data_IF_260025870335
#
_entry.id   IF_260025870335
#
_cell.length_a   1.000
_cell.length_b   1.000
_cell.length_c   1.000
_cell.angle_alpha   90.00
_cell.angle_beta   90.00
_cell.angle_gamma   90.00
#
_symmetry.space_group_name_H-M   'P 1'
#
loop_
_entity.id
_entity.type
_entity.pdbx_description
1 polymer ?
#
# COMPACT_ATOMS: atom_id res chain seq x y z
N UNK A 1 7.69 24.88 14.64
CA UNK A 1 8.94 24.73 13.78
C UNK A 1 9.08 23.10 14.22
N UNK A 2 9.08 22.39 12.93
CA UNK A 2 9.24 21.34 13.22
C UNK A 2 10.93 20.77 13.49
N UNK A 3 11.37 20.13 14.07
CA UNK A 3 12.64 19.82 14.53
C UNK A 3 13.00 18.52 13.88
N UNK A 4 13.97 19.28 13.13
CA UNK A 4 14.84 18.02 12.42
C UNK A 4 15.74 17.02 13.28
N UNK A 5 15.75 16.03 12.88
CA UNK A 5 16.90 15.07 13.48
C UNK A 5 18.02 15.76 13.21
N UNK A 6 19.15 15.35 14.04
CA UNK A 6 20.72 14.94 13.77
C UNK A 6 20.91 14.45 12.53
N UNK A 7 21.86 15.11 11.62
CA UNK A 7 21.63 14.32 10.19
C UNK A 7 21.38 14.07 9.69
N UNK A 8 19.54 14.65 10.22
CA UNK A 8 18.35 14.51 8.60
C UNK A 8 18.94 15.47 7.55
N UNK A 9 18.79 14.46 6.05
CA UNK A 9 19.28 15.31 4.92
C UNK A 9 17.76 15.32 4.52
N UNK A 10 17.04 16.62 3.41
CA UNK A 10 16.09 16.42 2.87
C UNK A 10 16.38 16.61 1.49
N UNK A 11 15.72 15.47 0.65
CA UNK A 11 15.87 16.32 -1.20
C UNK A 11 14.24 16.12 -1.63
N UNK A 12 13.91 17.06 -2.61
CA UNK A 12 12.88 17.37 -2.95
C UNK A 12 12.64 16.82 -4.23
N UNK A 13 10.99 15.98 -3.92
CA UNK A 13 11.06 14.84 -5.39
C UNK A 13 10.37 15.92 -6.30
N UNK A 14 10.66 15.29 -7.31
CA UNK A 14 10.62 15.83 -8.95
C UNK A 14 9.75 14.72 -9.50
N UNK A 15 8.55 14.93 -10.22
CA UNK A 15 8.01 14.69 -10.58
C UNK A 15 7.82 14.67 -12.13
N UNK A 16 7.53 13.21 -12.64
CA UNK A 16 7.64 13.56 -14.27
C UNK A 16 6.59 13.97 -15.17
N UNK A 17 5.85 14.71 -14.60
CA UNK A 17 4.52 14.91 -14.85
C UNK A 17 4.09 16.49 -14.69
N UNK A 18 3.83 17.29 -15.58
CA UNK A 18 3.05 18.76 -15.33
C UNK A 18 1.96 18.61 -14.45
N UNK A 19 1.91 19.84 -13.14
CA UNK A 19 0.61 19.90 -12.86
C UNK A 19 0.67 21.53 -12.20
N UNK A 20 -0.69 21.52 -12.13
CA UNK A 20 -1.08 23.22 -11.99
C UNK A 20 -1.40 23.80 -10.34
N UNK A 21 -1.03 22.40 -9.31
CA UNK A 21 -1.28 22.88 -7.90
C UNK A 21 0.08 23.15 -7.33
N UNK A 22 0.07 24.57 -6.33
CA UNK A 22 1.58 24.50 -5.96
C UNK A 22 1.60 24.36 -4.79
N UNK A 23 2.25 22.79 -5.07
CA UNK A 23 2.50 21.48 -4.63
C UNK A 23 4.36 21.05 -4.25
N UNK A 24 4.44 20.95 -2.72
CA UNK A 24 6.27 20.42 -3.09
C UNK A 24 5.94 19.60 -2.00
N UNK A 25 6.74 18.14 -2.63
CA UNK A 25 6.90 17.48 -1.17
C UNK A 25 8.52 17.03 -1.31
N UNK A 26 8.97 17.02 -0.12
CA UNK A 26 10.20 16.58 0.36
C UNK A 26 10.41 15.34 0.92
N UNK A 27 10.98 14.57 0.79
CA UNK A 27 11.57 13.29 1.59
C UNK A 27 13.26 13.13 2.62
N UNK A 28 13.16 12.72 3.58
CA UNK A 28 14.05 12.62 4.39
C UNK A 28 14.85 11.38 3.92
N UNK A 29 16.13 11.38 4.76
CA UNK A 29 16.78 10.34 5.26
C UNK A 29 16.33 9.58 6.24
N UNK A 30 15.50 9.85 6.79
CA UNK A 30 15.08 9.20 8.31
C UNK A 30 13.63 8.62 7.62
N UNK A 31 13.14 8.71 6.38
CA UNK A 31 11.95 7.80 5.77
C UNK A 31 10.38 9.32 6.56
N UNK A 32 11.04 10.06 6.47
CA UNK A 32 9.86 11.02 6.87
C UNK A 32 10.02 12.28 5.26
N UNK A 33 8.19 12.78 5.46
CA UNK A 33 7.95 12.92 4.40
C UNK A 33 7.43 14.77 4.89
N UNK A 34 7.61 15.80 4.45
CA UNK A 34 7.10 16.99 4.63
C UNK A 34 6.23 17.79 2.99
N UNK A 35 5.21 18.20 3.08
CA UNK A 35 4.47 19.05 2.27
C UNK A 35 4.75 20.24 2.62
N UNK A 36 4.48 21.06 1.30
CA UNK A 36 4.63 22.69 0.87
C UNK A 36 3.42 23.00 0.11
N UNK A 37 2.14 23.06 0.60
CA UNK A 37 0.98 23.68 -0.37
C UNK A 37 0.86 25.07 0.58
N UNK A 38 -0.41 25.58 -0.10
CA UNK A 38 -1.31 26.79 0.94
C UNK A 38 -1.47 26.85 2.19
N UNK A 39 -1.74 25.95 2.85
CA UNK A 39 -2.03 25.65 4.01
C UNK A 39 -0.91 24.80 4.72
N UNK A 40 0.05 24.30 4.28
CA UNK A 40 0.91 23.50 4.96
C UNK A 40 2.13 24.06 4.66
N UNK A 41 3.40 24.47 5.19
CA UNK A 41 4.22 24.95 5.40
C UNK A 41 5.45 23.92 6.01
N UNK A 42 5.71 22.97 5.04
CA UNK A 42 6.18 21.73 5.89
C UNK A 42 6.41 21.23 7.18
N UNK A 43 5.15 20.95 7.27
CA UNK A 43 3.92 20.24 7.84
C UNK A 43 4.48 18.45 7.60
N UNK A 44 4.62 17.53 8.88
CA UNK A 44 5.11 16.21 8.74
C UNK A 44 3.80 15.36 7.80
N UNK A 45 4.31 14.45 6.70
CA UNK A 45 3.06 13.74 6.82
C UNK A 45 3.36 12.15 6.74
N UNK A 46 2.49 11.82 7.77
CA UNK A 46 2.80 10.02 8.07
C UNK A 46 1.89 9.29 6.70
N UNK A 47 1.47 9.58 6.24
CA UNK A 47 0.86 8.54 5.06
C UNK A 47 -0.56 7.66 5.63
N UNK A 48 -0.87 6.93 4.91
CA UNK A 48 -2.00 5.78 4.91
C UNK A 48 -1.28 4.62 5.41
N UNK A 49 -1.92 3.41 4.82
CA UNK A 49 -1.39 2.47 5.46
C UNK A 49 -1.77 1.33 4.20
N UNK A 50 -1.25 0.36 3.50
CA UNK A 50 -0.93 -0.62 2.84
C UNK A 50 -0.27 -1.82 2.81
N UNK A 51 -1.18 -3.00 3.11
CA UNK A 51 -0.42 -4.39 3.03
C UNK A 51 1.10 -4.21 4.19
N UNK A 52 0.83 -2.96 5.56
CA UNK A 52 1.67 -3.13 6.42
C UNK A 52 2.59 -2.15 5.84
N UNK A 53 2.92 -1.41 4.72
CA UNK A 53 3.43 -0.42 4.37
C UNK A 53 3.11 1.11 4.74
N UNK A 54 4.02 1.69 4.88
CA UNK A 54 3.63 3.68 4.59
C UNK A 54 3.19 4.06 3.08
N UNK A 55 2.07 4.87 2.66
CA UNK A 55 2.13 4.83 1.37
C UNK A 55 1.43 6.81 1.82
N UNK A 56 2.26 7.16 0.82
CA UNK A 56 1.85 8.83 0.22
C UNK A 56 0.69 8.63 -0.96
N UNK A 57 -0.21 9.36 -1.11
CA UNK A 57 -1.51 9.42 -1.76
C UNK A 57 -1.89 10.93 -2.46
N UNK A 58 -1.56 11.07 -3.13
CA UNK A 58 -1.65 12.58 -3.23
C UNK A 58 -2.89 12.81 -5.16
N UNK A 59 -3.50 13.64 -4.77
CA UNK A 59 -4.50 14.19 -5.75
C UNK A 59 -3.57 15.60 -6.60
N UNK A 60 -3.31 15.47 -7.41
CA UNK A 60 -2.74 16.72 -8.47
C UNK A 60 -3.52 16.82 -9.71
N UNK A 61 -3.24 17.82 -10.23
CA UNK A 61 -4.28 18.75 -11.27
C UNK A 61 -3.26 18.70 -12.67
N UNK A 62 -3.07 18.27 -13.80
CA UNK A 62 -3.24 18.49 -14.98
C UNK A 62 -3.47 20.17 -14.91
N UNK A 63 -2.62 20.96 -16.43
CA UNK A 63 -3.02 22.17 -16.53
C UNK A 63 -4.41 21.77 -17.54
N UNK A 64 -4.71 22.94 -17.82
CA UNK A 64 -5.94 23.05 -18.32
C UNK A 64 -5.78 23.15 -20.01
N UNK A 65 -6.17 22.77 -20.49
CA UNK A 65 -6.35 22.93 -22.20
C UNK A 65 -6.80 24.65 -21.91
N UNK A 66 -6.48 25.12 -23.44
CA UNK A 66 -6.58 26.49 -23.61
C UNK A 66 -8.23 26.91 -23.99
N UNK A 67 -8.24 26.06 -24.93
CA UNK A 67 -9.79 25.52 -25.50
C UNK A 67 -11.06 25.45 -24.45
N UNK A 68 -10.95 24.72 -23.43
CA UNK A 68 -11.36 24.21 -22.33
C UNK A 68 -11.59 25.37 -21.44
N UNK A 69 -10.59 26.23 -21.22
CA UNK A 69 -10.35 27.19 -20.12
C UNK A 69 -11.49 28.14 -20.65
N UNK A 70 -11.42 28.83 -22.14
CA UNK A 70 -12.21 29.61 -22.87
C UNK A 70 -13.90 29.31 -22.90
N UNK A 71 -13.92 27.98 -23.06
CA UNK A 71 -15.01 27.97 -22.79
C UNK A 71 -16.18 27.78 -21.28
N UNK A 72 -15.35 27.69 -20.68
CA UNK A 72 -15.32 27.91 -19.11
C UNK A 72 -15.72 29.68 -18.83
N UNK A 73 -14.47 29.84 -19.07
CA UNK A 73 -14.79 31.65 -19.03
C UNK A 73 -16.08 32.36 -19.51
N UNK A 74 -16.17 31.83 -21.13
CA UNK A 74 -17.71 32.22 -21.18
C UNK A 74 -18.85 32.06 -20.44
N UNK A 75 -18.82 30.46 -20.28
CA UNK A 75 -20.19 30.51 -19.59
C UNK A 75 -20.18 31.09 -18.20
N UNK A 76 -18.90 31.00 -17.54
CA UNK A 76 -19.14 32.05 -16.27
C UNK A 76 -19.25 33.55 -16.63
N UNK A 77 -18.78 34.20 -17.93
CA UNK A 77 -19.46 35.43 -17.94
C UNK A 77 -21.20 35.65 -18.32
N UNK A 78 -21.55 34.48 -18.59
CA UNK A 78 -22.93 34.35 -18.98
C UNK A 78 -24.09 34.56 -17.66
N UNK A 79 -22.88 33.77 -17.06
CA UNK A 79 -23.32 33.40 -15.18
C UNK A 79 -23.72 34.67 -14.57
N UNK A 80 -22.43 35.44 -15.01
CA UNK A 80 -22.49 36.70 -14.37
C UNK A 80 -23.46 37.92 -15.01
N UNK A 81 -23.40 38.09 -16.35
CA UNK A 81 -24.29 38.92 -16.95
C UNK A 81 -26.20 38.43 -16.50
N UNK A 82 -26.48 37.31 -15.91
CA UNK A 82 -27.40 37.06 -15.75
C UNK A 82 -27.53 37.65 -14.08
N UNK A 83 -26.58 37.38 -13.28
CA UNK A 83 -26.83 37.97 -11.59
C UNK A 83 -26.92 38.97 -11.84
N UNK A 84 -26.02 39.91 -12.52
CA UNK A 84 -26.27 41.44 -12.47
C UNK A 84 -27.27 41.73 -13.43
N UNK A 85 -28.25 41.21 -14.17
CA UNK A 85 -29.49 41.43 -14.78
C UNK A 85 -30.31 41.56 -13.55
N UNK A 86 -30.50 40.12 -13.21
CA UNK A 86 -31.68 39.88 -11.95
C UNK A 86 -31.14 40.55 -10.56
N UNK A 87 -30.29 41.30 -10.21
CA UNK A 87 -29.80 42.23 -9.26
C UNK A 87 -30.46 43.52 -9.69
N UNK A 88 -30.25 44.14 -11.03
CA UNK A 88 -31.07 45.21 -11.70
C UNK A 88 -32.91 44.96 -11.63
N UNK A 89 -33.27 43.94 -11.34
CA UNK A 89 -34.64 43.82 -11.75
C UNK A 89 -35.07 43.61 -10.44
N UNK A 90 -34.35 43.28 -9.35
CA UNK A 90 -34.93 43.37 -7.73
C UNK A 90 -34.62 44.88 -7.40
N UNK A 91 -33.70 45.67 -7.73
CA UNK A 91 -33.29 47.48 -7.61
C UNK A 91 -34.94 47.98 -8.17
N UNK A 92 -35.05 47.54 -9.67
CA UNK A 92 -36.65 48.23 -10.32
C UNK A 92 -37.40 47.99 -9.82
N UNK A 93 -37.97 46.55 -8.86
CA UNK A 93 -38.67 47.05 -8.55
C UNK A 93 -40.05 46.04 -9.58
N UNK A 94 -39.13 45.43 -10.57
CA UNK A 94 -40.08 44.34 -11.44
C UNK A 94 -41.11 43.50 -10.63
N UNK A 95 -42.04 43.00 -11.11
CA UNK A 95 -43.12 41.77 -11.54
C UNK A 95 -42.48 40.27 -10.70
N UNK A 96 -42.51 40.04 -9.89
CA UNK A 96 -42.33 38.89 -9.04
C UNK A 96 -41.91 37.81 -9.43
N UNK A 97 -42.96 37.51 -11.01
CA UNK A 97 -42.86 36.34 -11.49
C UNK A 97 -42.00 36.36 -12.70
N UNK A 98 -41.38 37.38 -12.67
CA UNK A 98 -40.22 37.72 -13.61
C UNK A 98 -38.78 37.60 -12.64
N UNK A 99 -38.74 37.73 -11.69
CA UNK A 99 -37.44 37.76 -10.91
C UNK A 99 -37.53 36.12 -10.68
N UNK A 100 -38.79 35.80 -10.12
CA UNK A 100 -38.60 34.33 -10.29
C UNK A 100 -38.26 33.40 -11.73
N UNK A 101 -38.42 33.60 -12.73
CA UNK A 101 -37.79 33.21 -13.58
C UNK A 101 -36.69 33.19 -14.72
N UNK A 102 -36.19 34.42 -14.00
CA UNK A 102 -34.72 34.90 -13.88
C UNK A 102 -33.56 34.15 -12.69
N UNK A 103 -34.46 33.90 -12.09
CA UNK A 103 -33.47 33.19 -10.87
C UNK A 103 -33.60 31.19 -11.45
N UNK A 104 -34.89 31.30 -11.55
CA UNK A 104 -34.29 29.83 -11.97
C UNK A 104 -33.71 29.36 -13.09
N UNK A 105 -33.47 30.20 -14.03
CA UNK A 105 -32.39 30.40 -14.72
C UNK A 105 -31.09 30.82 -14.61
N UNK A 106 -31.18 30.71 -13.76
CA UNK A 106 -29.76 31.78 -13.01
C UNK A 106 -29.56 29.94 -12.46
N UNK A 107 -30.35 29.76 -11.69
CA UNK A 107 -29.96 28.46 -11.18
C UNK A 107 -29.21 27.34 -12.16
N UNK A 108 -30.51 27.23 -13.13
CA UNK A 108 -29.83 26.08 -14.45
C UNK A 108 -28.06 26.19 -14.77
N UNK A 109 -28.02 27.54 -14.72
CA UNK A 109 -26.70 28.01 -15.54
C UNK A 109 -25.70 27.41 -14.30
N UNK A 110 -25.72 27.95 -12.87
CA UNK A 110 -24.96 27.85 -12.16
C UNK A 110 -24.80 25.56 -12.08
N UNK A 111 -25.75 25.49 -12.25
CA UNK A 111 -25.64 23.94 -11.91
C UNK A 111 -25.31 23.24 -13.59
N UNK A 112 -25.58 24.00 -14.35
CA UNK A 112 -24.82 23.69 -15.78
C UNK A 112 -23.17 23.61 -15.83
N UNK A 113 -23.02 24.84 -15.22
CA UNK A 113 -21.41 25.48 -14.87
C UNK A 113 -20.55 24.48 -14.07
N UNK A 114 -21.39 24.46 -12.89
CA UNK A 114 -20.90 23.65 -11.98
C UNK A 114 -20.62 21.87 -12.48
N UNK A 115 -21.24 21.35 -13.25
CA UNK A 115 -21.52 20.27 -13.61
C UNK A 115 -20.31 19.98 -14.80
N UNK A 116 -19.85 21.01 -15.62
CA UNK A 116 -18.77 21.47 -15.92
C UNK A 116 -17.62 21.11 -15.78
N UNK A 117 -17.60 22.42 -14.60
CA UNK A 117 -16.34 22.19 -13.97
C UNK A 117 -15.54 21.12 -12.97
N UNK A 118 -16.95 20.15 -12.50
CA UNK A 118 -16.72 18.99 -12.07
C UNK A 118 -15.92 17.20 -12.85
N UNK A 119 -16.96 17.72 -13.75
CA UNK A 119 -16.42 17.01 -15.46
C UNK A 119 -15.01 17.18 -15.97
N UNK A 120 -14.39 19.01 -15.98
CA UNK A 120 -12.89 19.02 -16.35
C UNK A 120 -12.32 18.46 -14.83
N UNK A 121 -12.50 19.03 -14.20
CA UNK A 121 -11.89 18.41 -12.48
C UNK A 121 -11.26 16.84 -12.89
N UNK A 122 -12.40 16.29 -13.10
CA UNK A 122 -12.05 14.48 -12.62
C UNK A 122 -11.34 14.40 -14.21
N UNK A 123 -11.70 14.68 -14.83
CA UNK A 123 -10.61 14.43 -16.79
C UNK A 123 -8.97 14.93 -16.30
N UNK A 124 -8.56 15.76 -15.39
CA UNK A 124 -7.51 16.58 -14.94
C UNK A 124 -7.00 16.05 -14.07
N UNK A 125 -7.90 14.98 -12.96
CA UNK A 125 -7.04 14.18 -11.65
C UNK A 125 -6.21 13.28 -12.18
N UNK A 126 -4.95 13.62 -11.39
CA UNK A 126 -3.85 12.73 -11.36
C UNK A 126 -4.03 12.29 -10.00
N UNK A 127 -3.88 10.56 -9.68
CA UNK A 127 -4.01 10.06 -8.77
C UNK A 127 -2.44 9.61 -8.54
N UNK A 128 -1.52 10.55 -7.60
CA UNK A 128 -0.33 10.03 -7.35
C UNK A 128 -0.16 9.15 -5.92
N UNK A 129 0.35 8.17 -5.95
CA UNK A 129 0.56 7.00 -5.18
C UNK A 129 2.08 6.54 -4.82
N UNK A 130 2.52 6.28 -3.82
CA UNK A 130 4.02 6.13 -3.64
C UNK A 130 4.09 5.58 -2.47
N UNK A 131 4.74 4.36 -2.15
CA UNK A 131 5.39 3.65 -1.10
C UNK A 131 7.12 4.59 -0.77
N UNK A 132 6.72 4.71 0.90
CA UNK A 132 7.54 5.68 1.65
C UNK A 132 9.26 5.29 1.29
N UNK A 133 8.95 3.88 1.54
CA UNK A 133 10.34 3.40 1.42
C UNK A 133 11.19 3.48 -0.23
N UNK A 134 10.09 3.38 -1.16
CA UNK A 134 10.32 3.36 -2.34
C UNK A 134 11.11 4.90 -2.62
N UNK A 135 10.17 5.82 -2.56
CA UNK A 135 10.50 7.19 -2.25
C UNK A 135 12.12 7.64 -1.82
N UNK A 136 12.53 6.80 -0.40
CA UNK A 136 13.32 7.32 0.20
C UNK A 136 14.66 6.60 -0.49
N UNK A 137 14.74 5.19 -1.01
CA UNK A 137 15.38 4.29 -1.86
C UNK A 137 15.52 5.30 -2.51
N UNK A 138 15.22 5.24 -3.92
CA UNK A 138 14.60 6.14 -4.99
C UNK A 138 15.62 7.41 -4.89
N UNK A 139 15.55 8.33 -3.81
CA UNK A 139 16.51 9.87 -3.29
C UNK A 139 17.84 9.25 -2.65
N UNK A 140 17.90 8.28 -2.00
CA UNK A 140 19.24 8.36 -1.31
C UNK A 140 20.27 7.55 -1.73
N UNK A 141 19.56 6.18 -2.04
CA UNK A 141 20.15 5.06 -2.75
C UNK A 141 20.42 4.83 -3.83
N UNK A 142 21.62 4.96 -4.58
CA UNK A 142 21.78 4.69 -6.23
C UNK A 142 21.67 3.01 -6.32
N UNK A 143 20.73 3.62 -7.41
CA UNK A 143 20.48 1.80 -8.08
C UNK A 143 21.47 1.02 -8.41
N UNK A 144 22.03 0.20 -7.89
CA UNK A 144 23.25 -0.62 -8.20
C UNK A 144 23.53 -1.20 -9.67
N UNK A 145 22.17 -2.23 -10.67
CA UNK A 145 21.96 -2.18 -11.33
C UNK A 145 20.70 -2.92 -11.93
N UNK A 146 20.30 -2.53 -12.72
CA UNK A 146 19.04 -2.40 -13.55
C UNK A 146 17.98 -3.46 -12.80
N UNK A 147 18.53 -4.85 -12.57
CA UNK A 147 18.17 -5.67 -12.47
C UNK A 147 17.22 -5.57 -10.95
N UNK A 148 18.04 -4.53 -10.15
CA UNK A 148 17.73 -4.56 -8.97
C UNK A 148 16.00 -3.43 -8.31
N UNK A 149 14.91 -4.23 -8.84
CA UNK A 149 14.04 -3.66 -9.00
C UNK A 149 13.31 -3.56 -7.33
N UNK A 150 13.35 -4.38 -6.41
CA UNK A 150 13.06 -4.30 -5.38
C UNK A 150 13.36 -3.59 -4.31
N UNK A 151 13.00 -2.84 -3.58
CA UNK A 151 13.46 -2.15 -2.46
C UNK A 151 12.87 -2.80 -0.56
N UNK A 152 13.94 -3.29 0.06
CA UNK A 152 13.82 -4.34 1.19
C UNK A 152 14.24 -3.78 2.37
N UNK A 153 13.31 -3.81 3.10
CA UNK A 153 14.05 -3.83 4.67
C UNK A 153 15.05 -4.61 5.80
N UNK A 154 15.77 -4.04 5.51
CA UNK A 154 17.15 -5.44 6.25
C UNK A 154 16.65 -5.87 7.49
N UNK A 155 15.51 -4.78 8.27
CA UNK A 155 15.05 -5.29 9.51
C UNK A 155 13.92 -5.92 9.54
N UNK A 156 13.37 -6.06 8.50
CA UNK A 156 12.16 -6.73 8.15
C UNK A 156 11.10 -6.14 8.40
N UNK A 157 11.20 -5.16 9.01
CA UNK A 157 10.34 -4.23 9.50
C UNK A 157 9.72 -2.86 8.46
N UNK A 158 8.45 -3.31 8.00
CA UNK A 158 7.77 -2.40 7.00
C UNK A 158 7.81 -1.02 7.40
N UNK A 159 7.93 -0.33 8.41
CA UNK A 159 7.60 0.80 8.81
C UNK A 159 9.08 1.21 9.37
N UNK A 160 10.18 1.06 9.40
CA UNK A 160 11.18 1.44 9.21
C UNK A 160 11.99 2.01 8.02
N UNK A 161 11.41 3.20 7.39
CA UNK A 161 11.66 3.83 6.32
C UNK A 161 13.12 4.59 6.35
N UNK A 162 14.11 4.11 7.14
CA UNK A 162 15.23 4.97 7.69
C UNK A 162 15.83 4.58 6.24
N UNK A 163 17.09 5.37 5.56
CA UNK A 163 18.09 4.94 4.01
C UNK A 163 18.74 3.56 4.66
N UNK A 164 19.35 4.10 6.06
CA UNK A 164 20.33 2.48 6.11
C UNK A 164 19.62 1.20 6.62
N UNK A 165 18.34 1.17 6.66
CA UNK A 165 17.37 -0.05 6.35
C UNK A 165 16.88 -0.54 5.11
N UNK A 166 17.20 0.13 4.55
CA UNK A 166 16.85 0.12 3.18
C UNK A 166 17.75 -0.42 1.82
N UNK A 167 17.53 -1.44 1.25
CA UNK A 167 18.62 -1.57 0.07
C UNK A 167 17.73 -2.11 -1.34
N UNK A 168 18.32 -1.94 -2.40
CA UNK A 168 17.28 -2.75 -3.40
C UNK A 168 18.57 -4.16 -3.62
N UNK A 169 17.23 -4.63 -4.09
CA UNK A 169 17.71 -6.06 -4.47
C UNK A 169 16.98 -6.38 -5.50
N UNK A 170 17.27 -8.22 -6.15
CA UNK A 170 16.50 -8.52 -7.25
C UNK A 170 16.02 -9.05 -6.71
N UNK A 171 14.80 -9.87 -7.76
CA UNK A 171 13.80 -11.00 -6.71
C UNK A 171 14.14 -11.92 -6.00
N UNK A 172 15.49 -12.52 -6.25
CA UNK A 172 15.90 -13.54 -6.08
C UNK A 172 16.73 -13.21 -4.31
N UNK A 173 17.44 -12.32 -4.46
CA UNK A 173 18.33 -11.83 -3.43
C UNK A 173 16.99 -11.52 -2.21
N UNK A 174 15.67 -10.56 -2.83
CA UNK A 174 15.18 -10.67 -1.74
C UNK A 174 14.21 -11.91 -1.32
N UNK A 175 13.80 -13.03 -2.29
CA UNK A 175 13.25 -14.10 -1.65
C UNK A 175 14.37 -14.86 -0.57
N UNK A 176 15.53 -14.72 -0.72
CA UNK A 176 17.01 -15.30 0.17
C UNK A 176 16.71 -14.65 1.45
N UNK A 177 16.36 -13.10 1.29
CA UNK A 177 16.55 -12.05 2.80
C UNK A 177 15.20 -12.58 3.49
N UNK A 178 13.63 -13.10 2.78
CA UNK A 178 12.76 -13.12 3.13
C UNK A 178 12.41 -14.59 3.20
N UNK A 179 13.10 -15.48 3.54
CA UNK A 179 13.80 -16.77 3.98
C UNK A 179 14.03 -16.84 5.61
N UNK A 180 14.88 -15.51 6.13
CA UNK A 180 15.15 -15.52 6.99
C UNK A 180 14.63 -14.85 8.14
N UNK A 181 13.79 -14.13 8.02
CA UNK A 181 12.55 -13.31 8.40
C UNK A 181 12.26 -13.95 9.95
N UNK A 182 12.35 -13.44 11.00
CA UNK A 182 12.05 -13.88 12.01
C UNK A 182 10.20 -14.44 11.86
N UNK A 183 9.72 -14.03 11.17
CA UNK A 183 8.42 -14.16 11.12
C UNK A 183 8.30 -15.26 10.37
N UNK A 184 8.76 -15.53 9.09
CA UNK A 184 8.95 -16.94 7.81
C UNK A 184 9.51 -18.02 8.95
N UNK A 185 10.44 -17.40 10.12
CA UNK A 185 11.20 -18.73 10.63
C UNK A 185 9.95 -19.13 11.69
N UNK A 186 9.94 -18.51 12.31
CA UNK A 186 8.74 -18.78 13.31
C UNK A 186 7.18 -19.43 12.81
N UNK A 187 6.60 -18.92 11.95
CA UNK A 187 5.69 -19.56 11.20
C UNK A 187 6.25 -21.22 10.25
N UNK A 188 7.29 -21.28 10.17
CA UNK A 188 7.49 -22.25 9.33
C UNK A 188 7.85 -23.57 10.82
N UNK A 189 8.23 -22.93 11.96
CA UNK A 189 8.05 -23.56 13.33
C UNK A 189 7.06 -24.23 13.47
N UNK A 190 5.72 -23.14 13.52
CA UNK A 190 4.63 -23.71 14.00
C UNK A 190 3.68 -24.16 12.81
N UNK A 191 3.81 -24.30 11.54
CA UNK A 191 3.67 -25.48 10.80
C UNK A 191 3.81 -26.42 10.83
N UNK A 192 5.37 -26.80 11.25
CA UNK A 192 6.07 -28.24 11.67
C UNK A 192 5.26 -28.71 12.76
N UNK A 193 5.20 -28.12 13.75
CA UNK A 193 4.41 -27.97 15.19
C UNK A 193 3.12 -28.52 15.05
N UNK A 194 2.58 -27.76 13.82
CA UNK A 194 1.16 -28.15 13.62
C UNK A 194 1.06 -29.59 12.89
N UNK A 195 0.58 -30.71 14.55
CA UNK A 195 -0.08 -31.83 14.32
C UNK A 195 -1.57 -31.53 13.59
N UNK A 196 -1.93 -31.91 12.56
CA UNK A 196 -3.23 -31.49 11.98
C UNK A 196 -4.41 -32.57 12.64
N UNK A 197 -4.63 -32.94 13.71
CA UNK A 197 -4.90 -34.16 14.23
C UNK A 197 -6.53 -34.28 13.71
N UNK A 198 -7.23 -32.89 13.59
CA UNK A 198 -8.74 -32.66 13.19
C UNK A 198 -9.02 -33.04 11.89
N UNK A 199 -8.29 -33.42 10.83
CA UNK A 199 -7.97 -33.91 9.30
C UNK A 199 -8.27 -35.26 9.47
N UNK A 200 -9.86 -36.07 9.07
CA UNK A 200 -10.61 -36.78 8.52
C UNK A 200 -9.67 -37.56 7.84
N UNK A 201 -9.02 -36.72 6.92
CA UNK A 201 -7.46 -37.11 5.73
C UNK A 201 -6.31 -37.52 6.57
N UNK A 202 -5.99 -37.14 7.64
CA UNK A 202 -4.79 -37.69 8.17
C UNK A 202 -4.26 -38.92 8.47
N UNK A 203 -3.40 -39.43 7.55
CA UNK A 203 -3.09 -40.92 7.48
C UNK A 203 -2.21 -41.21 9.05
N UNK A 204 -1.67 -39.86 9.52
CA UNK A 204 -1.14 -40.14 11.19
C UNK A 204 -1.96 -38.97 11.69
N UNK A 205 -1.81 -39.36 13.55
CA UNK A 205 -2.46 -38.56 14.47
C UNK A 205 -1.37 -38.81 15.36
N UNK A 206 -1.34 -38.38 16.53
CA UNK A 206 -0.19 -38.18 17.77
C UNK A 206 0.33 -39.88 18.12
N UNK A 207 -1.54 -40.04 18.35
CA UNK A 207 -1.30 -41.67 18.92
C UNK A 207 -0.92 -43.02 17.69
N UNK A 208 -1.01 -42.48 16.92
CA UNK A 208 -0.62 -43.39 15.67
C UNK A 208 0.85 -43.42 15.94
N UNK A 209 1.23 -42.12 15.63
CA UNK A 209 3.34 -41.73 15.73
C UNK A 209 3.19 -42.56 17.65
N UNK A 210 2.65 -42.35 18.46
CA UNK A 210 3.39 -42.41 19.55
C UNK A 210 3.33 -44.47 19.31
N UNK A 211 2.57 -44.92 18.93
CA UNK A 211 2.23 -46.11 18.61
C UNK A 211 3.80 -46.93 17.35
N UNK A 212 3.60 -45.94 16.90
CA UNK A 212 4.89 -46.13 15.33
C UNK A 212 6.45 -45.93 16.20
N UNK A 213 6.67 -44.99 16.84
CA UNK A 213 7.59 -45.17 17.51
C UNK A 213 8.09 -46.07 18.79
N UNK A 214 6.94 -46.47 19.30
CA UNK A 214 7.06 -47.48 20.24
C UNK A 214 7.54 -49.28 19.41
N UNK A 215 7.02 -49.33 18.43
CA UNK A 215 6.97 -50.29 17.58
C UNK A 215 7.99 -50.18 16.63
N UNK A 216 8.96 -49.14 16.47
CA UNK A 216 10.47 -48.99 15.95
C UNK A 216 11.10 -49.55 16.66
N UNK A 217 10.83 -48.91 17.93
CA UNK A 217 12.06 -49.10 19.35
C UNK A 217 12.18 -50.84 19.82
N UNK A 218 10.37 -51.40 19.35
CA UNK A 218 10.84 -52.85 19.47
C UNK A 218 11.43 -53.96 18.32
N UNK A 219 12.08 -52.71 17.61
CA UNK A 219 13.06 -53.26 16.33
C UNK A 219 12.02 -54.47 15.20
N UNK A 220 10.41 -53.25 14.95
CA UNK A 220 9.61 -54.66 13.78
C UNK A 220 10.29 -53.96 12.83
N UNK A 221 10.28 -54.61 11.69
CA UNK A 221 10.55 -54.91 10.18
C UNK A 221 9.90 -53.49 9.55
N UNK A 222 10.59 -52.70 8.92
CA UNK A 222 9.98 -51.34 8.55
C UNK A 222 8.90 -51.85 7.48
N UNK A 223 8.70 -53.08 6.86
CA UNK A 223 7.49 -53.01 5.69
C UNK A 223 6.64 -53.62 6.00
N UNK A 224 6.61 -53.97 7.36
CA UNK A 224 5.55 -53.99 8.40
C UNK A 224 4.43 -53.09 8.86
N UNK A 225 5.52 -52.30 9.08
CA UNK A 225 5.06 -50.80 9.97
C UNK A 225 4.36 -50.02 8.78
N UNK A 226 5.01 -49.90 7.46
CA UNK A 226 4.49 -49.36 6.20
C UNK A 226 3.03 -50.15 6.06
N UNK A 227 2.92 -51.46 6.15
CA UNK A 227 1.83 -51.88 5.79
C UNK A 227 0.04 -51.30 6.89
N UNK A 228 1.09 -51.74 8.12
CA UNK A 228 0.21 -51.52 9.33
C UNK A 228 -0.33 -49.71 9.16
N UNK A 229 0.50 -49.12 8.97
CA UNK A 229 0.32 -47.44 9.47
C UNK A 229 -0.36 -46.66 7.44
N UNK A 230 -0.41 -47.72 6.73
CA UNK A 230 -0.48 -47.40 5.43
C UNK A 230 0.06 -45.69 4.87
N UNK A 231 1.49 -45.75 5.58
CA UNK A 231 2.39 -44.53 5.26
C UNK A 231 4.17 -45.31 4.16
N UNK A 232 4.47 -44.12 3.47
CA UNK A 232 6.11 -44.65 2.62
C UNK A 232 6.88 -44.89 3.76
N UNK A 233 7.75 -45.98 3.01
CA UNK A 233 8.95 -46.27 3.81
C UNK A 233 9.45 -44.94 4.19
N UNK A 234 9.98 -43.91 3.33
CA UNK A 234 10.53 -42.45 3.84
C UNK A 234 9.87 -41.80 4.73
N UNK A 235 8.62 -42.12 4.80
CA UNK A 235 8.12 -41.02 5.85
C UNK A 235 8.18 -41.77 7.34
N UNK A 236 8.24 -43.29 7.11
CA UNK A 236 8.49 -43.47 8.77
C UNK A 236 10.36 -43.22 8.79
N UNK A 237 11.21 -43.68 8.07
CA UNK A 237 12.68 -42.93 8.20
C UNK A 237 13.05 -41.67 8.74
N UNK A 238 11.87 -40.70 8.33
CA UNK A 238 12.33 -39.14 8.10
C UNK A 238 11.68 -39.10 10.06
N UNK A 239 10.31 -40.33 10.41
CA UNK A 239 9.98 -40.10 11.82
C UNK A 239 10.88 -40.84 12.85
N UNK A 240 11.34 -41.92 12.59
CA UNK A 240 12.78 -42.57 13.08
C UNK A 240 14.02 -41.72 13.34
N UNK A 241 13.95 -40.95 12.44
CA UNK A 241 15.56 -39.96 12.21
C UNK A 241 15.07 -38.67 13.20
N UNK A 242 13.56 -38.40 13.39
CA UNK A 242 13.32 -37.50 14.18
C UNK A 242 12.99 -36.19 13.46
N UNK A 243 13.06 -36.15 12.01
CA UNK A 243 13.17 -34.61 11.13
C UNK A 243 11.41 -34.35 10.86
N UNK A 244 10.50 -35.25 11.26
CA UNK A 244 9.14 -34.88 11.11
C UNK A 244 8.74 -35.95 12.55
N UNK A 245 7.94 -35.18 13.05
CA UNK A 245 6.81 -35.90 14.65
C UNK A 245 7.73 -35.86 15.28
N UNK A 246 8.90 -35.28 15.64
CA UNK A 246 10.39 -35.07 16.53
C UNK A 246 10.03 -34.68 17.66
N UNK A 247 8.78 -33.56 17.86
CA UNK A 247 8.06 -33.46 19.14
C UNK A 247 7.42 -34.44 19.69
N UNK A 248 6.83 -35.47 19.75
CA UNK A 248 6.29 -36.79 20.26
C UNK A 248 7.24 -38.05 20.95
N UNK A 249 6.31 -38.06 21.99
CA UNK A 249 7.49 -39.18 22.59
C UNK A 249 6.46 -40.40 22.03
N UNK A 250 7.64 -41.61 22.15
CA UNK A 250 7.03 -43.20 22.26
C UNK A 250 5.75 -43.18 23.14
N UNK A 251 4.84 -43.83 22.86
CA UNK A 251 4.01 -44.48 23.45
C UNK A 251 4.76 -45.01 25.06
N UNK A 252 4.47 -45.23 26.08
CA UNK A 252 4.60 -45.99 27.42
C UNK A 252 4.69 -47.64 27.17
#
# INVERSE_FOLDING_TARGET
>A
MTKDYPGEQWKTVKFDFEFTNNFRLRVSNFGRLRTFNKISDGNIVNGAMINGYRIIRLKLYRPREERVQAKLDHMQKQVFKLARKLKAQIQDGEKKTVIKGTTILLDTLKKNLSQKFQADLKERTINYHSLIHRLVAGYFLKKPTSKQIIVAHLDHNKLNNRVNNLKWMTPEENYEHQKNSPLVIKEKKERRSRHNENSRAAKLTVTKVMLLKKLINQGKPMKQLVKQFKVTDTQIFRIKRGENWGDIEAAK
#
